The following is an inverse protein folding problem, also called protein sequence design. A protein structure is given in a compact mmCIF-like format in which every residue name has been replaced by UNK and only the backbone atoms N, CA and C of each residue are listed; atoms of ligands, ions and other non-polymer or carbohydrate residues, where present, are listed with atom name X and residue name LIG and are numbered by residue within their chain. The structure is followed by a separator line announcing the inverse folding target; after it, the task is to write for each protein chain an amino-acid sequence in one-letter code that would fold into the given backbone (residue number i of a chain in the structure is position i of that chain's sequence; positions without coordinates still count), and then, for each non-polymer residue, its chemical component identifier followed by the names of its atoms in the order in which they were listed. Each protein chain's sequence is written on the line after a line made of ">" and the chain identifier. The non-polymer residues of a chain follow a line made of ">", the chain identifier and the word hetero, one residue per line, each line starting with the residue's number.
data_IF_630440651598
#
_entry.id   IF_630440651598
#
_cell.length_a   1.000
_cell.length_b   1.000
_cell.length_c   1.000
_cell.angle_alpha   90.00
_cell.angle_beta   90.00
_cell.angle_gamma   90.00
#
_symmetry.space_group_name_H-M   'P 1'
#
loop_
_entity.id
_entity.type
_entity.pdbx_description
1 polymer ?
#
# COMPACT_ATOMS: atom_id res chain seq x y z
N UNK A 1 3.45 -2.03 -11.52
CA UNK A 1 3.63 -0.73 -12.23
C UNK A 1 2.27 -0.26 -11.09
N UNK A 2 2.40 0.80 -11.26
CA UNK A 2 1.44 2.31 -10.73
C UNK A 2 0.68 3.15 -11.79
N UNK A 3 -0.45 2.48 -11.48
CA UNK A 3 -1.27 3.92 -12.48
C UNK A 3 -1.91 5.08 -11.36
N UNK A 4 -1.49 5.71 -11.21
CA UNK A 4 -2.59 7.32 -10.51
C UNK A 4 -3.33 7.55 -11.70
N UNK A 5 -5.08 7.87 -11.55
CA UNK A 5 -5.61 8.58 -12.01
C UNK A 5 -6.18 9.55 -11.22
N UNK A 6 -6.31 11.07 -11.87
CA UNK A 6 -6.81 12.04 -11.22
C UNK A 6 -8.24 12.06 -11.73
N UNK A 7 -9.30 12.56 -11.04
CA UNK A 7 -10.54 12.97 -11.16
C UNK A 7 -10.56 14.43 -11.46
N UNK A 8 -11.56 14.62 -12.08
CA UNK A 8 -11.74 16.49 -12.29
C UNK A 8 -11.88 17.14 -10.85
N UNK A 9 -12.62 16.02 -10.18
CA UNK A 9 -13.53 17.06 -9.42
C UNK A 9 -13.38 16.21 -7.74
N UNK A 10 -13.25 17.12 -6.77
CA UNK A 10 -13.34 16.34 -5.28
C UNK A 10 -14.40 15.70 -5.38
N UNK A 11 -14.75 14.58 -4.87
CA UNK A 11 -15.53 13.88 -4.53
C UNK A 11 -16.43 14.34 -3.30
N UNK A 12 -17.36 15.13 -2.59
CA UNK A 12 -17.79 15.01 -1.27
C UNK A 12 -18.60 13.58 -0.74
N UNK A 13 -17.30 12.58 -1.13
CA UNK A 13 -17.50 11.15 0.04
C UNK A 13 -16.21 10.95 1.14
N UNK A 14 -15.82 10.78 1.87
CA UNK A 14 -14.80 10.64 2.54
C UNK A 14 -14.08 9.28 1.57
N UNK A 15 -12.80 9.45 1.48
CA UNK A 15 -11.86 8.61 0.87
C UNK A 15 -11.79 7.11 0.83
N UNK A 16 -11.91 6.75 1.97
CA UNK A 16 -12.29 5.36 2.44
C UNK A 16 -13.39 4.83 2.10
N UNK A 17 -14.24 5.17 1.91
CA UNK A 17 -15.48 4.90 1.22
C UNK A 17 -16.09 4.66 -0.08
N UNK A 18 -15.20 6.22 -0.81
CA UNK A 18 -14.57 5.81 -2.52
C UNK A 18 -13.59 4.76 -2.64
N UNK A 19 -12.70 4.46 -1.71
CA UNK A 19 -11.43 3.40 -2.40
C UNK A 19 -12.59 2.12 -2.18
N UNK A 20 -13.21 1.39 -1.48
CA UNK A 20 -14.17 0.63 -1.91
C UNK A 20 -15.27 0.37 -2.79
N UNK A 21 -15.72 1.53 -2.96
CA UNK A 21 -16.45 1.92 -4.68
C UNK A 21 -15.59 1.46 -5.96
N UNK A 22 -14.38 2.30 -5.90
CA UNK A 22 -13.57 2.40 -6.81
C UNK A 22 -13.12 0.68 -7.04
N UNK A 23 -12.66 0.06 -5.88
CA UNK A 23 -12.58 -1.45 -6.10
C UNK A 23 -13.32 -2.12 -6.33
N UNK A 24 -14.71 -1.94 -6.10
CA UNK A 24 -15.91 -2.59 -6.91
C UNK A 24 -16.20 -2.42 -8.21
N UNK A 25 -15.63 -1.09 -9.16
CA UNK A 25 -15.83 -0.53 -10.25
C UNK A 25 -14.34 -1.49 -11.11
N UNK A 26 -12.80 -1.45 -10.11
CA UNK A 26 -12.27 -2.34 -10.75
C UNK A 26 -12.52 -4.00 -11.19
N UNK A 27 -13.26 -4.64 -10.06
CA UNK A 27 -13.66 -5.76 -10.36
C UNK A 27 -14.82 -6.38 -11.62
N UNK A 28 -15.60 -5.08 -11.54
CA UNK A 28 -16.50 -5.30 -12.38
C UNK A 28 -16.13 -5.13 -14.21
N UNK A 29 -14.37 -4.74 -14.06
CA UNK A 29 -14.04 -4.49 -15.42
C UNK A 29 -13.11 -5.18 -15.73
N UNK A 30 -13.27 -6.78 -14.67
CA UNK A 30 -12.48 -7.68 -15.14
C UNK A 30 -13.22 -9.41 -15.08
N UNK A 31 -12.25 -9.89 -16.03
CA UNK A 31 -13.41 -11.29 -16.16
C UNK A 31 -13.52 -12.02 -14.32
N UNK A 32 -14.99 -12.92 -14.62
CA UNK A 32 -15.06 -13.28 -13.78
C UNK A 32 -14.45 -14.35 -12.52
N UNK A 33 -13.94 -14.75 -14.04
CA UNK A 33 -12.76 -16.12 -13.40
C UNK A 33 -11.93 -15.80 -12.58
N UNK A 34 -11.87 -14.42 -13.33
CA UNK A 34 -9.93 -14.00 -12.40
C UNK A 34 -10.36 -13.26 -11.28
N UNK A 35 -11.67 -12.63 -11.26
CA UNK A 35 -11.70 -12.20 -10.29
C UNK A 35 -12.24 -12.96 -8.46
N UNK A 36 -12.48 -14.32 -9.42
CA UNK A 36 -12.69 -16.00 -8.28
C UNK A 36 -11.05 -16.14 -7.60
N UNK A 37 -10.44 -16.16 -8.71
CA UNK A 37 -9.13 -16.18 -8.50
C UNK A 37 -8.69 -15.41 -7.35
N UNK A 38 -8.34 -13.59 -7.25
CA UNK A 38 -8.27 -12.66 -6.83
C UNK A 38 -8.89 -13.04 -5.30
N UNK A 39 -9.91 -13.60 -5.59
CA UNK A 39 -10.94 -13.57 -4.04
C UNK A 39 -10.69 -14.83 -3.12
N UNK A 40 -9.25 -15.80 -3.90
CA UNK A 40 -8.70 -16.88 -3.24
C UNK A 40 -7.41 -16.67 -2.41
N UNK A 41 -6.53 -15.71 -3.09
CA UNK A 41 -5.36 -14.98 -2.91
C UNK A 41 -5.45 -14.45 -1.29
N UNK A 42 -4.63 -15.12 -0.62
CA UNK A 42 -4.13 -14.94 0.50
C UNK A 42 -3.22 -13.62 0.81
N UNK A 43 -2.92 -13.07 -0.41
CA UNK A 43 -1.81 -11.88 -0.70
C UNK A 43 -2.66 -11.51 -2.20
N UNK A 44 -3.30 -10.32 -2.51
CA UNK A 44 -3.75 -9.45 -3.42
C UNK A 44 -2.54 -9.16 -4.33
N UNK A 45 -2.34 -9.72 -5.78
CA UNK A 45 -0.86 -9.00 -6.17
C UNK A 45 -1.40 -7.84 -6.58
N UNK A 46 -2.43 -6.81 -6.51
CA UNK A 46 -2.61 -5.26 -6.59
C UNK A 46 -2.59 -4.66 -4.64
N UNK A 47 -2.57 -3.66 -5.15
CA UNK A 47 -3.12 -2.83 -4.17
C UNK A 47 -3.53 -1.42 -4.90
N UNK A 48 -4.78 -0.89 -3.76
CA UNK A 48 -5.21 0.50 -3.95
C UNK A 48 -5.25 1.45 -2.80
N UNK A 49 -5.25 2.91 -3.55
CA UNK A 49 -5.64 3.75 -2.60
C UNK A 49 -6.61 5.11 -3.22
N UNK A 50 -7.41 5.69 -2.08
CA UNK A 50 -7.83 7.40 -2.75
C UNK A 50 -7.20 8.03 -1.83
N UNK A 51 -6.73 9.65 -2.71
CA UNK A 51 -6.51 10.49 -1.88
C UNK A 51 -6.91 11.26 -2.04
N UNK A 52 -7.74 12.03 -1.75
CA UNK A 52 -8.27 13.53 -2.03
C UNK A 52 -7.57 14.55 -1.38
N UNK A 53 -7.20 15.49 -2.38
CA UNK A 53 -6.35 16.52 -3.07
C UNK A 53 -7.55 17.42 -2.34
N UNK A 54 -6.99 19.17 -2.46
CA UNK A 54 -8.00 20.35 -2.34
C UNK A 54 -9.07 20.30 -3.34
N UNK A 55 -8.97 19.86 -4.70
CA UNK A 55 -9.78 19.99 -5.73
C UNK A 55 -9.79 18.69 -6.95
N UNK A 56 -9.36 17.61 -6.32
CA UNK A 56 -8.89 16.75 -7.19
C UNK A 56 -9.18 15.79 -6.06
N UNK A 57 -9.74 14.28 -6.48
CA UNK A 57 -9.80 12.77 -5.89
C UNK A 57 -8.87 12.35 -6.97
N UNK A 58 -7.52 11.18 -6.39
CA UNK A 58 -6.78 10.49 -7.00
C UNK A 58 -7.07 9.33 -6.66
N UNK A 59 -7.51 8.28 -7.85
CA UNK A 59 -7.39 7.16 -7.38
C UNK A 59 -6.23 6.10 -7.72
N UNK A 60 -5.15 5.58 -7.15
CA UNK A 60 -3.71 5.06 -7.46
C UNK A 60 -4.14 3.54 -7.49
N UNK A 61 -4.08 2.54 -8.48
CA UNK A 61 -3.79 1.34 -8.98
C UNK A 61 -2.31 1.26 -8.84
N UNK A 62 -1.83 0.16 -7.62
CA UNK A 62 -0.49 -0.86 -8.31
C UNK A 62 -0.49 -2.41 -8.51
N UNK A 63 -0.12 -2.64 -8.84
CA UNK A 63 0.31 -3.86 -10.14
C UNK A 63 1.72 -4.35 -9.47
N UNK A 64 1.37 -5.21 -9.03
CA UNK A 64 2.68 -6.00 -8.02
C UNK A 64 3.27 -7.19 -8.82
N UNK A 65 2.47 -7.60 -9.58
CA UNK A 65 3.15 -9.11 -10.41
C UNK A 65 3.02 -9.02 -11.86
N UNK A 66 3.36 -9.81 -12.88
CA UNK A 66 3.36 -9.73 -14.59
C UNK A 66 1.96 -10.26 -14.56
N UNK A 67 1.58 -10.98 -13.91
CA UNK A 67 0.27 -12.00 -13.93
C UNK A 67 -0.64 -10.89 -13.91
N UNK A 68 -1.05 -10.33 -12.78
CA UNK A 68 -1.93 -8.97 -12.75
C UNK A 68 -1.98 -7.71 -14.02
N UNK A 69 -0.28 -7.11 -14.45
CA UNK A 69 -0.18 -6.29 -14.75
C UNK A 69 -0.83 -6.74 -16.56
N UNK A 70 -0.51 -8.13 -17.35
CA UNK A 70 -1.04 -8.72 -18.01
C UNK A 70 -2.70 -8.34 -18.21
N UNK A 71 -2.99 -8.93 -17.42
CA UNK A 71 -4.69 -9.06 -17.37
C UNK A 71 -5.48 -7.37 -17.04
N UNK A 72 -5.16 -6.67 -16.28
CA UNK A 72 -5.41 -5.76 -15.68
C UNK A 72 -5.11 -4.27 -16.41
N UNK A 73 -3.72 -4.23 -16.43
CA UNK A 73 -2.90 -2.99 -17.23
C UNK A 73 -4.12 -2.53 -18.25
N UNK A 74 -4.13 -3.10 -19.13
CA UNK A 74 -4.74 -2.78 -20.56
C UNK A 74 -6.31 -2.05 -20.61
N UNK A 75 -7.42 -2.69 -19.24
CA UNK A 75 -8.28 -1.92 -18.90
C UNK A 75 -8.29 -0.80 -18.10
N UNK A 76 -7.10 -0.82 -16.96
CA UNK A 76 -7.20 0.84 -16.90
C UNK A 76 -7.05 1.98 -17.56
N UNK A 77 -6.16 1.42 -18.25
CA UNK A 77 -5.51 2.17 -20.09
C UNK A 77 -6.77 3.11 -20.26
N UNK A 78 -8.04 2.08 -20.73
CA UNK A 78 -8.94 2.89 -21.26
C UNK A 78 -10.25 3.22 -20.63
N UNK A 79 -10.20 3.28 -18.79
CA UNK A 79 -11.08 4.29 -18.28
C UNK A 79 -10.69 5.55 -18.84
N UNK A 80 -11.71 5.89 -18.84
CA UNK A 80 -12.08 7.77 -19.44
C UNK A 80 -13.34 8.00 -18.21
N UNK A 81 -13.75 7.00 -17.91
CA UNK A 81 -15.18 7.61 -17.09
C UNK A 81 -15.04 6.12 -15.60
N UNK A 82 -15.80 7.03 -14.58
CA UNK A 82 -15.14 5.58 -13.65
C UNK A 82 -17.20 5.99 -13.06
N UNK A 83 -18.05 5.02 -13.19
CA UNK A 83 -19.37 4.95 -12.64
C UNK A 83 -19.49 4.42 -11.04
N UNK A 84 -19.89 5.49 -10.59
CA UNK A 84 -19.97 4.89 -8.99
C UNK A 84 -21.36 4.39 -8.64
N UNK A 85 -22.05 3.95 -8.26
CA UNK A 85 -23.47 3.54 -7.48
C UNK A 85 -23.60 4.81 -6.55
N UNK A 86 -24.32 5.59 -6.45
CA UNK A 86 -25.17 6.39 -5.69
C UNK A 86 -23.96 7.75 -6.10
N UNK A 87 -23.48 7.96 -7.24
CA UNK A 87 -22.36 9.17 -7.59
C UNK A 87 -22.97 9.40 -9.06
N UNK A 88 -22.44 10.74 -9.27
CA UNK A 88 -22.29 11.21 -10.53
C UNK A 88 -21.28 10.60 -11.77
N UNK A 89 -21.69 10.31 -12.96
CA UNK A 89 -20.31 9.32 -13.49
C UNK A 89 -18.76 10.93 -13.12
N UNK A 90 -17.70 10.20 -13.32
CA UNK A 90 -16.41 10.79 -13.07
C UNK A 90 -15.67 10.48 -14.35
N UNK A 91 -15.28 11.88 -14.43
CA UNK A 91 -14.45 11.83 -15.50
C UNK A 91 -12.94 11.80 -15.24
N UNK A 92 -12.26 11.03 -15.57
CA UNK A 92 -10.68 10.77 -15.58
C UNK A 92 -9.81 11.88 -16.13
N UNK A 93 -9.16 12.93 -15.78
CA UNK A 93 -8.53 13.98 -16.59
C UNK A 93 -7.44 13.68 -17.04
N UNK A 94 -6.92 12.97 -16.24
CA UNK A 94 -5.05 12.80 -16.27
C UNK A 94 -4.93 11.81 -15.58
N UNK A 95 -3.98 10.70 -16.33
CA UNK A 95 -3.19 9.36 -16.07
C UNK A 95 -1.36 9.49 -15.86
N UNK A 96 -1.51 9.21 -14.59
CA UNK A 96 0.14 8.96 -14.82
C UNK A 96 0.60 7.88 -14.32
N UNK A 97 2.06 6.81 -14.94
CA UNK A 97 2.04 5.71 -14.90
C UNK A 97 3.65 5.74 -14.35
N UNK A 98 4.06 5.23 -13.49
CA UNK A 98 5.08 5.23 -12.57
C UNK A 98 5.57 3.53 -12.59
N UNK A 99 6.89 3.19 -12.64
CA UNK A 99 7.60 2.18 -12.80
C UNK A 99 8.64 1.93 -11.79
N UNK A 100 8.61 0.52 -10.84
CA UNK A 100 9.40 0.40 -9.90
C UNK A 100 9.79 -1.21 -10.03
N UNK A 101 10.55 -1.14 -11.13
CA UNK A 101 11.10 -2.59 -11.42
C UNK A 101 11.88 -3.21 -10.09
N UNK A 102 11.85 -4.39 -10.25
CA UNK A 102 12.51 -5.01 -9.36
C UNK A 102 14.60 -4.93 -9.17
N UNK A 103 14.78 -4.42 -10.55
CA UNK A 103 16.11 -4.00 -10.53
C UNK A 103 16.60 -2.93 -10.02
N UNK A 104 15.25 -1.85 -9.46
CA UNK A 104 15.71 -0.65 -8.61
C UNK A 104 15.20 -0.81 -7.11
N UNK A 105 14.45 -2.40 -7.13
CA UNK A 105 14.84 -2.58 -5.56
C UNK A 105 16.43 -2.81 -5.21
N UNK A 106 16.86 -3.72 -6.07
CA UNK A 106 17.78 -4.17 -6.24
C UNK A 106 19.60 -3.42 -6.02
N UNK A 107 18.64 -2.44 -6.67
CA UNK A 107 20.14 -1.05 -6.52
C UNK A 107 19.57 -0.18 -5.72
N UNK A 108 18.95 -0.36 -4.43
CA UNK A 108 18.24 0.70 -3.35
C UNK A 108 19.00 -0.22 -2.47
N UNK A 109 18.71 -1.80 -2.53
CA UNK A 109 19.27 -2.93 -1.65
C UNK A 109 21.03 -2.71 -1.44
N UNK A 110 21.32 -2.47 -2.55
CA UNK A 110 23.22 -2.66 -3.16
C UNK A 110 23.65 -1.12 -3.13
N UNK A 111 22.77 0.13 -2.23
CA UNK A 111 23.17 1.86 -2.57
C UNK A 111 24.23 1.28 -0.73
N UNK A 112 25.15 2.09 -0.84
CA UNK A 112 25.96 2.87 -0.53
C UNK A 112 25.68 3.78 0.63
N UNK A 113 24.16 4.43 0.58
CA UNK A 113 23.08 5.10 1.56
C UNK A 113 23.17 4.62 2.53
N UNK A 114 23.56 5.11 3.70
CA UNK A 114 23.38 5.19 5.32
C UNK A 114 23.05 6.00 5.94
N UNK A 115 21.36 5.54 5.89
CA UNK A 115 19.95 6.11 6.05
C UNK A 115 19.50 5.47 7.46
N UNK A 116 20.24 6.15 8.74
CA UNK A 116 19.41 5.86 9.76
C UNK A 116 17.90 6.15 10.55
N UNK A 117 17.53 7.08 9.88
CA UNK A 117 16.05 7.55 9.98
C UNK A 117 15.11 7.03 9.11
N UNK A 118 14.02 6.89 9.39
CA UNK A 118 12.71 6.06 8.18
C UNK A 118 11.80 7.50 8.92
N UNK A 119 10.94 7.82 7.54
CA UNK A 119 9.21 8.30 8.52
C UNK A 119 8.50 8.19 6.90
N UNK A 120 7.44 7.09 7.96
CA UNK A 120 6.70 6.76 7.44
C UNK A 120 5.36 7.87 7.46
N UNK A 121 4.70 8.22 6.18
CA UNK A 121 3.19 8.70 6.11
C UNK A 121 2.53 8.00 5.96
N UNK A 122 1.31 7.43 7.07
CA UNK A 122 -0.03 6.75 6.86
C UNK A 122 -1.02 7.39 5.94
N UNK A 123 -0.79 7.34 4.75
CA UNK A 123 -1.97 8.37 3.86
C UNK A 123 -3.15 7.44 3.79
N UNK A 124 -3.83 6.51 4.17
CA UNK A 124 -4.81 6.15 4.06
C UNK A 124 -4.69 5.35 5.30
N UNK A 125 -6.37 4.78 5.94
CA UNK A 125 -6.34 3.82 7.21
C UNK A 125 -5.91 2.82 7.27
N UNK A 126 -4.90 2.57 8.15
CA UNK A 126 -3.86 0.98 8.27
C UNK A 126 -3.88 0.58 9.48
N UNK A 127 -4.02 -0.53 9.31
CA UNK A 127 -4.48 -1.22 10.72
C UNK A 127 -4.06 -3.15 10.46
N UNK A 128 -3.28 -3.48 11.20
CA UNK A 128 -2.94 -4.86 11.47
C UNK A 128 -3.85 -6.13 12.06
N UNK A 129 -3.69 -7.40 11.70
CA UNK A 129 -4.69 -8.19 13.07
C UNK A 129 -3.50 -9.19 13.20
N UNK A 130 -3.22 -9.42 14.72
CA UNK A 130 -2.64 -10.27 14.86
C UNK A 130 -3.32 -11.57 16.33
N UNK A 131 -3.24 -12.66 16.05
CA UNK A 131 -4.04 -13.60 16.81
C UNK A 131 -5.28 -13.77 17.15
N UNK A 132 -5.52 -13.03 15.76
CA UNK A 132 -7.53 -13.08 15.33
C UNK A 132 -7.67 -11.63 15.90
N UNK A 133 -6.98 -11.01 16.26
CA UNK A 133 -7.75 -9.63 16.65
C UNK A 133 -6.79 -8.23 16.18
N UNK A 134 -7.64 -7.17 15.76
CA UNK A 134 -7.13 -5.49 15.33
C UNK A 134 -6.17 -5.30 15.98
N UNK A 135 -5.18 -4.84 15.95
CA UNK A 135 -3.96 -4.07 16.18
C UNK A 135 -3.97 -2.78 15.44
N UNK A 136 -4.17 -1.47 16.13
CA UNK A 136 -4.50 -0.33 15.65
C UNK A 136 -3.39 0.90 16.26
N UNK A 137 -1.76 0.24 16.90
CA UNK A 137 -1.00 1.12 17.46
C UNK A 137 0.11 0.02 16.52
N UNK A 138 0.85 0.84 15.87
CA UNK A 138 2.17 -0.25 15.00
C UNK A 138 3.20 -0.42 15.88
N UNK A 139 3.73 -1.66 15.75
CA UNK A 139 4.69 -2.10 15.69
C UNK A 139 5.80 -2.46 14.92
N UNK A 140 7.36 -2.09 15.12
CA UNK A 140 8.38 -2.38 14.37
C UNK A 140 8.20 -3.75 13.90
N UNK A 141 7.81 -5.17 14.34
CA UNK A 141 7.43 -5.82 14.17
C UNK A 141 6.41 -6.08 13.21
N UNK A 142 5.57 -5.72 13.29
CA UNK A 142 3.85 -6.06 12.44
C UNK A 142 4.27 -4.82 11.42
N UNK A 143 5.10 -4.03 11.40
CA UNK A 143 5.30 -3.37 10.19
C UNK A 143 6.31 -4.10 9.23
N UNK A 144 7.50 -4.82 9.50
CA UNK A 144 8.01 -5.51 8.64
C UNK A 144 7.84 -6.76 8.67
N UNK A 145 6.80 -7.33 9.55
CA UNK A 145 6.09 -8.74 8.92
C UNK A 145 4.71 -8.43 7.56
N UNK A 146 4.59 -7.04 8.13
CA UNK A 146 3.52 -7.25 6.84
C UNK A 146 4.47 -6.70 5.22
N UNK A 147 5.79 -6.13 5.30
CA UNK A 147 6.23 -5.75 4.09
C UNK A 147 6.87 -7.00 3.73
N UNK A 148 7.71 -7.88 4.57
CA UNK A 148 8.34 -8.87 4.43
C UNK A 148 7.71 -10.01 3.71
N UNK A 149 6.67 -10.60 4.20
CA UNK A 149 5.32 -11.06 3.53
C UNK A 149 4.85 -11.05 2.34
N UNK A 150 4.55 -9.70 2.67
CA UNK A 150 4.07 -9.34 1.00
C UNK A 150 5.39 -9.30 -0.35
N UNK A 151 6.73 -8.94 0.10
CA UNK A 151 7.24 -8.94 -0.78
C UNK A 151 7.90 -10.00 -1.34
N UNK A 152 8.14 -11.20 -0.37
CA UNK A 152 8.24 -12.67 -0.14
C UNK A 152 7.57 -13.28 -1.15
N UNK A 153 5.79 -12.85 -0.93
CA UNK A 153 4.97 -13.88 -1.57
C UNK A 153 5.06 -13.43 -3.11
N UNK A 154 4.97 -11.62 -3.43
CA UNK A 154 4.58 -11.23 -4.77
C UNK A 154 6.05 -11.48 -5.43
N UNK A 155 7.28 -10.98 -4.61
CA UNK A 155 8.67 -10.68 -5.61
C UNK A 155 9.18 -12.02 -5.65
N UNK A 156 9.53 -12.58 -4.63
CA UNK A 156 10.27 -13.48 -4.54
C UNK A 156 9.70 -14.72 -4.62
N UNK A 157 8.51 -15.09 -4.93
CA UNK A 157 7.84 -16.62 -5.02
C UNK A 157 7.98 -16.91 -3.85
N UNK A 158 8.29 -16.91 -2.76
CA UNK A 158 8.28 -17.35 -1.08
C UNK A 158 7.31 -16.96 -0.25
N UNK A 159 6.57 -17.79 0.37
CA UNK A 159 5.30 -17.34 1.07
C UNK A 159 5.47 -16.83 2.66
N UNK A 160 7.16 -17.82 3.05
CA UNK A 160 7.50 -17.84 4.19
C UNK A 160 8.54 -16.80 4.93
N UNK A 161 8.44 -16.25 6.37
CA UNK A 161 8.83 -15.50 6.36
C UNK A 161 9.79 -15.90 7.06
N UNK A 162 11.64 -15.34 7.16
CA UNK A 162 12.53 -15.92 7.97
C UNK A 162 12.45 -15.27 9.22
N UNK A 163 11.85 -15.69 10.02
CA UNK A 163 11.32 -14.88 11.97
C UNK A 163 13.16 -14.71 12.47
N UNK A 164 14.14 -15.72 11.94
CA UNK A 164 15.01 -14.54 12.43
C UNK A 164 15.50 -13.18 11.98
N UNK A 165 15.58 -12.89 10.69
CA UNK A 165 15.77 -11.57 10.10
C UNK A 165 14.50 -10.32 10.47
N UNK A 166 13.10 -11.03 10.48
CA UNK A 166 12.01 -10.42 11.60
C UNK A 166 12.30 -10.00 12.81
N UNK A 167 13.02 -10.55 13.71
CA UNK A 167 13.08 -10.51 14.79
C UNK A 167 14.26 -9.31 14.97
N UNK A 168 15.46 -10.00 14.01
CA UNK A 168 16.55 -8.88 14.02
C UNK A 168 16.00 -7.41 13.48
N UNK A 169 15.78 -7.42 12.85
CA UNK A 169 15.15 -6.45 12.50
C UNK A 169 14.21 -5.59 13.04
N UNK A 170 13.19 -6.18 13.70
CA UNK A 170 12.69 -5.47 15.35
C UNK A 170 13.38 -5.17 15.96
N UNK A 171 14.45 -6.01 16.67
CA UNK A 171 14.97 -5.45 17.66
C UNK A 171 16.00 -4.39 17.70
N UNK A 172 16.68 -3.85 16.56
CA UNK A 172 17.51 -3.18 16.01
C UNK A 172 16.61 -1.88 15.29
N UNK A 173 15.69 -1.83 15.39
CA UNK A 173 14.57 -0.40 15.22
C UNK A 173 13.75 0.06 16.35
N UNK A 174 13.78 1.49 16.69
CA UNK A 174 13.07 2.02 17.64
C UNK A 174 12.44 3.07 17.10
N UNK A 175 11.39 3.45 17.52
CA UNK A 175 10.65 4.22 17.13
C UNK A 175 11.02 5.37 17.93
N UNK A 176 11.03 6.19 17.04
CA UNK A 176 11.51 7.93 18.03
C UNK A 176 10.64 8.85 17.65
N UNK A 177 9.43 9.02 16.90
CA UNK A 177 8.62 9.85 16.65
C UNK A 177 7.49 9.86 16.51
N UNK A 178 6.35 9.86 16.69
CA UNK A 178 5.08 9.70 16.11
C UNK A 178 4.07 10.70 16.04
N UNK A 179 3.12 10.49 15.44
CA UNK A 179 1.88 11.46 15.16
C UNK A 179 0.80 11.08 14.99
N UNK A 180 0.47 9.94 15.15
CA UNK A 180 -0.92 9.33 15.33
C UNK A 180 -2.25 9.65 15.65
N UNK A 181 -3.16 9.46 14.98
CA UNK A 181 -4.51 9.24 15.12
C UNK A 181 -5.15 8.10 14.86
N UNK A 182 -6.47 7.58 15.53
CA UNK A 182 -7.34 6.63 15.34
C UNK A 182 -7.86 6.94 14.53
N UNK A 183 -8.46 6.17 13.58
CA UNK A 183 -9.54 6.27 12.21
C UNK A 183 -10.76 4.37 12.08
N UNK A 184 -10.95 4.77 11.47
CA UNK A 184 -12.05 3.57 11.32
C UNK A 184 -11.60 3.33 9.38
N UNK A 185 -11.65 2.17 9.15
CA UNK A 185 -12.16 1.38 7.60
C UNK A 185 -13.22 1.14 7.52
N UNK A 186 -14.14 1.20 6.41
CA UNK A 186 -15.53 0.57 6.63
C UNK A 186 -15.65 -0.15 5.09
N UNK A 187 -15.94 -1.51 5.36
CA UNK A 187 -16.31 -2.38 4.59
C UNK A 187 -17.41 -3.11 4.45
N UNK A 188 -18.35 -2.62 3.65
CA UNK A 188 -20.16 -3.22 3.82
C UNK A 188 -20.54 -2.52 5.38
N UNK A 189 -20.51 -3.44 6.00
CA UNK A 189 -21.33 -3.22 7.75
C UNK A 189 -19.90 -3.42 8.45
N UNK A 190 -19.14 -4.07 8.42
CA UNK A 190 -17.87 -3.15 9.35
C UNK A 190 -17.07 -2.42 9.06
N UNK A 191 -17.12 -2.18 10.39
CA UNK A 191 -15.91 -1.27 10.66
C UNK A 191 -14.61 -1.33 11.38
N UNK A 192 -13.66 -1.85 10.60
CA UNK A 192 -12.59 -1.93 11.26
C UNK A 192 -11.45 -0.89 11.77
N UNK A 193 -10.96 -1.10 12.51
CA UNK A 193 -10.30 -0.09 13.22
C UNK A 193 -8.94 0.24 12.80
N UNK A 194 -8.42 1.14 12.66
CA UNK A 194 -7.36 1.66 12.03
C UNK A 194 -6.60 3.09 12.85
N UNK A 195 -5.85 3.32 12.00
CA UNK A 195 -4.89 4.67 12.64
C UNK A 195 -4.37 4.98 11.36
N UNK A 196 -4.18 6.31 11.14
CA UNK A 196 -3.67 7.29 10.59
C UNK A 196 -2.35 8.26 11.17
N UNK A 197 -1.64 9.30 10.34
CA UNK A 197 -0.73 10.09 10.67
C UNK A 197 1.06 9.47 10.20
N UNK A 198 2.08 10.08 11.44
CA UNK A 198 3.09 9.57 10.83
C UNK A 198 3.84 8.81 12.22
N UNK A 199 4.51 8.30 11.97
CA UNK A 199 5.81 7.63 12.11
C UNK A 199 6.72 7.38 12.14
N UNK A 200 7.79 7.67 12.91
CA UNK A 200 9.84 7.95 12.45
C UNK A 200 10.72 7.03 13.23
N UNK A 201 11.67 6.01 12.80
CA UNK A 201 12.02 5.17 13.34
C UNK A 201 13.18 5.01 12.89
N UNK A 202 14.51 4.71 14.01
CA UNK A 202 15.77 4.68 13.84
C UNK A 202 15.79 3.32 14.03
N UNK A 203 17.22 2.90 12.56
CA UNK A 203 17.27 1.83 12.62
C UNK A 203 19.26 1.89 12.59
N UNK A 204 19.33 0.78 13.74
CA UNK A 204 20.96 0.74 14.26
C UNK A 204 21.28 -1.10 13.74
N UNK A 205 22.65 -0.83 13.50
CA UNK A 205 23.33 -2.07 13.03
C UNK A 205 23.82 -1.80 11.69
N UNK A 206 24.19 -2.99 10.64
CA UNK A 206 24.91 -2.18 9.65
C UNK A 206 24.26 -1.83 8.53
N UNK A 207 24.93 -1.45 7.46
CA UNK A 207 24.64 -0.45 6.14
C UNK A 207 23.97 -1.24 5.47
N UNK A 208 23.63 -3.13 5.19
CA UNK A 208 22.89 -4.02 4.22
C UNK A 208 21.40 -4.05 5.17
N UNK A 209 21.46 -3.81 6.45
CA UNK A 209 20.17 -3.85 7.06
C UNK A 209 19.60 -2.55 7.03
N UNK A 210 20.25 -1.52 6.99
CA UNK A 210 19.38 0.02 6.29
C UNK A 210 18.70 -0.06 5.32
N UNK A 211 19.71 -0.37 4.50
CA UNK A 211 19.56 -0.76 2.71
C UNK A 211 17.93 -1.69 2.71
N UNK A 212 18.24 -2.98 2.75
CA UNK A 212 17.18 -4.01 3.38
C UNK A 212 15.74 -3.17 3.79
N UNK A 213 15.71 -2.07 4.88
CA UNK A 213 14.85 -1.78 5.71
C UNK A 213 14.37 -0.50 4.33
N UNK A 214 15.08 0.09 3.31
CA UNK A 214 15.11 1.35 2.80
C UNK A 214 14.32 0.46 1.50
N UNK A 215 14.53 -0.60 0.83
CA UNK A 215 14.60 -1.46 0.09
C UNK A 215 12.57 -1.83 0.48
N UNK A 216 12.64 -2.42 1.64
CA UNK A 216 11.20 -2.98 1.61
C UNK A 216 9.93 -1.46 2.16
N UNK A 217 10.75 -0.25 2.50
CA UNK A 217 9.60 0.55 2.86
C UNK A 217 8.83 0.91 1.34
N UNK A 218 10.09 1.08 0.61
CA UNK A 218 10.05 1.46 -0.74
C UNK A 218 8.93 0.84 -1.47
N UNK A 219 9.31 -0.65 -1.60
CA UNK A 219 8.03 -1.63 -1.73
C UNK A 219 6.63 -1.17 -1.34
N UNK A 220 6.87 -0.92 -0.13
CA UNK A 220 5.36 -0.80 0.68
C UNK A 220 4.98 0.55 0.00
N UNK A 221 5.38 1.38 -0.48
CA UNK A 221 4.97 2.55 -1.07
C UNK A 221 4.04 2.15 -2.49
N UNK A 222 4.08 0.53 -2.70
CA UNK A 222 3.11 0.07 -4.11
C UNK A 222 2.90 -0.75 -3.64
N UNK A 223 2.92 -1.73 -2.43
CA UNK A 223 1.93 -2.81 -2.23
C UNK A 223 1.36 -2.48 -0.91
N UNK A 224 1.46 -1.14 -0.59
CA UNK A 224 0.69 -0.74 1.18
C UNK A 224 0.94 -1.77 2.11
N UNK A 225 0.79 -1.33 3.06
CA UNK A 225 1.19 -1.89 4.54
C UNK A 225 0.02 -1.97 5.42
N UNK A 226 -0.28 -3.43 5.75
CA UNK A 226 -1.00 -4.38 6.66
C UNK A 226 -1.62 -5.06 6.29
N UNK A 227 -3.34 -4.63 6.38
CA UNK A 227 -4.54 -5.29 5.82
C UNK A 227 -5.26 -5.11 4.93
N UNK A 228 -5.78 -5.22 3.59
CA UNK A 228 -6.72 -4.86 2.58
C UNK A 228 -6.54 -4.06 2.03
N UNK A 229 -5.11 -4.16 1.67
CA UNK A 229 -4.61 -3.06 1.02
C UNK A 229 -5.06 -3.31 -0.72
N UNK A 230 -6.35 -4.30 -1.02
CA UNK A 230 -6.73 -4.35 -2.29
C UNK A 230 -7.89 -3.48 -1.77
N UNK A 231 -8.29 -3.10 -0.69
CA UNK A 231 -9.22 -2.06 -0.80
C UNK A 231 -9.33 -0.47 -0.71
N UNK A 232 -7.31 -0.45 -0.45
CA UNK A 232 -7.51 1.21 0.05
C UNK A 232 -7.05 1.26 1.26
N UNK A 233 -7.20 0.55 2.38
CA UNK A 233 -6.17 0.32 3.48
C UNK A 233 -4.84 0.50 3.15
N UNK A 234 -3.93 1.77 4.05
CA UNK A 234 -2.61 0.67 4.22
C UNK A 234 -1.61 1.42 2.92
N UNK A 235 -2.41 2.25 2.99
CA UNK A 235 -1.86 3.32 1.44
C UNK A 235 -0.52 4.00 2.46
N UNK A 236 0.94 3.55 2.21
CA UNK A 236 1.80 4.36 2.77
C UNK A 236 2.53 6.00 1.73
N UNK A 237 3.54 6.34 2.23
CA UNK A 237 4.56 7.33 1.91
C UNK A 237 5.58 7.40 3.09
N UNK A 238 6.87 7.55 2.05
CA UNK A 238 8.03 7.66 2.99
C UNK A 238 8.38 8.79 2.81
N UNK A 239 8.90 10.04 3.65
CA UNK A 239 9.04 10.90 3.57
C UNK A 239 10.92 10.98 3.74
N UNK A 240 11.14 11.98 2.39
CA UNK A 240 12.44 11.84 2.22
C UNK A 240 12.83 13.27 3.09
N UNK A 241 13.89 12.93 3.86
CA UNK A 241 14.29 13.90 4.93
C UNK A 241 15.33 14.70 4.51
N UNK A 242 14.54 15.91 3.79
CA UNK A 242 15.62 17.24 3.73
C UNK A 242 16.91 17.36 4.83
N UNK A 243 17.61 16.97 4.50
CA UNK A 243 19.29 17.29 5.10
C UNK A 243 19.29 18.98 5.90
#
# INVERSE_FOLDING_TARGET
>A
RQRQMCIRDRIDHPAQDLAVKFHGFLMEQLDSDYVDYLHQQQTNPYATKVIQGKENTQWVVHLLTDDIEDKVFMTLLQIKEVSLNDLPKLSVEKVEIQELGADKLLEIFNSEENQTYFSIIFETPTGFKSQGSYVIFPSMRLIFQSLMQKYGRLVENQPEIEEDTLDYLSEHSTITNYRLETSYFRVHRQRIPAFRGKLTFKVQGAQTLKAYVKMLLTFGEYSGLGMKTSLGMGGIKLEERKD
#
